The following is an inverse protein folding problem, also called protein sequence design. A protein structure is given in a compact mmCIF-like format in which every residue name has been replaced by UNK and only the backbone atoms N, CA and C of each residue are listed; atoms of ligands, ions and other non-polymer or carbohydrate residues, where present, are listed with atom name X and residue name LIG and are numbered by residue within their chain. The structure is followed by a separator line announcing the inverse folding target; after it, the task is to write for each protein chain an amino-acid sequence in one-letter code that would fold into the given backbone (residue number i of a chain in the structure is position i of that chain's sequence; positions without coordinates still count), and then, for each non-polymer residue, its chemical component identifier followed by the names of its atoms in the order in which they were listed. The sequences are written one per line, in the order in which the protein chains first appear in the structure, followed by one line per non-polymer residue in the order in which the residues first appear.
data_IF_717601916855
#
_entry.id   IF_717601916855
#
_cell.length_a   1.000
_cell.length_b   1.000
_cell.length_c   1.000
_cell.angle_alpha   90.00
_cell.angle_beta   90.00
_cell.angle_gamma   90.00
#
_symmetry.space_group_name_H-M   'P 1'
#
loop_
_entity.id
_entity.type
_entity.pdbx_description
1 polymer ?
#
# COMPACT_ATOMS: atom_id res chain seq x y z
N UNK A 1 -28.62 11.35 -5.78
CA UNK A 1 -27.38 10.89 -5.89
C UNK A 1 -27.04 9.65 -5.13
N UNK A 2 -27.46 8.31 -5.38
CA UNK A 2 -27.55 7.10 -4.39
C UNK A 2 -25.48 7.89 -4.11
N UNK A 3 -25.21 7.24 -2.76
CA UNK A 3 -23.60 7.23 -2.27
C UNK A 3 -24.31 5.66 -2.23
N UNK A 4 -23.23 5.58 -3.01
CA UNK A 4 -22.77 3.98 -3.36
C UNK A 4 -21.85 3.87 -1.75
N UNK A 5 -22.81 2.73 -1.32
CA UNK A 5 -22.23 1.81 -0.13
C UNK A 5 -20.74 1.56 0.19
N UNK A 6 -20.32 3.00 0.82
CA UNK A 6 -18.53 2.71 0.82
C UNK A 6 -18.51 1.74 1.56
N UNK A 7 -17.52 0.45 0.88
CA UNK A 7 -17.36 -0.26 1.87
C UNK A 7 -16.91 -0.59 3.03
N UNK A 8 -16.60 -1.15 4.17
CA UNK A 8 -16.33 -0.76 5.50
C UNK A 8 -14.38 -0.88 5.15
N UNK A 9 -13.69 -0.40 5.45
CA UNK A 9 -12.10 -0.60 5.57
C UNK A 9 -11.77 -1.97 5.35
N UNK A 10 -12.19 -2.56 6.52
CA UNK A 10 -11.84 -3.94 7.53
C UNK A 10 -12.52 -4.83 5.90
N UNK A 11 -13.58 -4.73 5.23
CA UNK A 11 -13.83 -5.36 4.12
C UNK A 11 -12.56 -5.45 2.87
N UNK A 12 -12.34 -4.41 2.92
CA UNK A 12 -11.08 -3.88 2.06
C UNK A 12 -9.62 -4.83 2.27
N UNK A 13 -9.50 -4.60 3.56
CA UNK A 13 -8.52 -5.46 3.83
C UNK A 13 -8.12 -6.39 3.90
N UNK A 14 -9.32 -7.21 3.46
CA UNK A 14 -9.68 -8.75 3.78
C UNK A 14 -8.75 -9.27 2.37
N UNK A 15 -9.02 -8.30 1.55
CA UNK A 15 -9.46 -8.75 -0.16
C UNK A 15 -7.26 -8.81 -0.30
N UNK A 16 -6.38 -7.67 -0.28
CA UNK A 16 -5.01 -7.98 -0.36
C UNK A 16 -4.02 -9.22 0.65
N UNK A 17 -4.73 -9.48 1.74
CA UNK A 17 -3.98 -10.76 2.68
C UNK A 17 -4.79 -12.02 1.94
N UNK A 18 -5.74 -12.47 1.45
CA UNK A 18 -6.30 -13.20 0.94
C UNK A 18 -5.32 -13.60 -0.70
N UNK A 19 -5.11 -12.40 -1.08
CA UNK A 19 -3.89 -12.43 -2.24
C UNK A 19 -2.38 -13.10 -2.60
N UNK A 20 -2.05 -12.46 -0.63
CA UNK A 20 -0.64 -12.82 -0.55
C UNK A 20 -0.56 -14.05 0.02
N UNK A 21 -1.63 -14.78 0.38
CA UNK A 21 -1.18 -16.20 0.85
C UNK A 21 -2.05 -17.11 -0.70
N UNK A 22 -2.35 -16.77 -1.57
CA UNK A 22 -2.89 -17.32 -2.54
C UNK A 22 -1.34 -16.92 -3.78
N UNK A 23 -0.24 -16.15 -3.26
CA UNK A 23 0.71 -16.02 -4.75
C UNK A 23 1.77 -16.84 -3.75
N UNK A 24 1.54 -16.74 -1.97
CA UNK A 24 2.70 -17.76 -1.30
C UNK A 24 2.47 -19.15 -1.54
N UNK A 25 1.40 -19.38 -1.70
CA UNK A 25 0.54 -21.27 -2.10
C UNK A 25 1.39 -20.89 -3.37
N UNK A 26 1.29 -20.11 -4.33
CA UNK A 26 1.65 -20.82 -6.13
C UNK A 26 2.64 -20.42 -6.07
N UNK A 27 3.75 -19.86 -5.37
CA UNK A 27 5.07 -19.83 -5.30
C UNK A 27 5.70 -21.36 -4.64
N UNK A 28 4.98 -21.56 -3.95
CA UNK A 28 5.79 -23.12 -3.23
C UNK A 28 5.44 -24.19 -4.66
N UNK A 29 4.71 -23.91 -4.81
CA UNK A 29 4.07 -25.31 -6.13
C UNK A 29 4.97 -24.99 -7.95
N UNK A 30 5.86 -23.70 -7.69
CA UNK A 30 6.12 -23.48 -8.96
C UNK A 30 7.05 -24.94 -9.37
N UNK A 31 7.48 -25.18 -10.10
CA UNK A 31 7.89 -25.90 -11.05
C UNK A 31 9.21 -25.35 -11.90
N UNK A 32 9.22 -24.09 -12.74
CA UNK A 32 9.75 -23.02 -13.37
C UNK A 32 9.84 -22.19 -12.53
N UNK A 33 11.25 -21.26 -13.02
CA UNK A 33 11.70 -20.25 -12.23
C UNK A 33 11.17 -19.76 -10.89
N UNK A 34 12.01 -21.23 -10.23
CA UNK A 34 11.71 -21.73 -8.55
C UNK A 34 12.24 -20.67 -8.01
N UNK A 35 13.50 -19.92 -7.83
CA UNK A 35 14.23 -18.98 -7.79
C UNK A 35 13.79 -17.75 -7.24
N UNK A 36 13.11 -17.19 -8.66
CA UNK A 36 12.62 -16.05 -8.75
C UNK A 36 11.22 -15.86 -7.88
N UNK A 37 10.34 -17.03 -8.22
CA UNK A 37 8.89 -17.46 -7.55
C UNK A 37 9.19 -17.39 -6.08
N UNK A 38 10.10 -17.82 -5.57
CA UNK A 38 10.81 -17.89 -4.07
C UNK A 38 10.62 -16.53 -3.43
N UNK A 39 11.65 -15.63 -4.03
CA UNK A 39 12.34 -14.38 -3.71
C UNK A 39 10.35 -13.32 -3.91
N UNK A 40 9.74 -13.64 -4.88
CA UNK A 40 8.06 -12.95 -5.08
C UNK A 40 7.48 -13.18 -3.51
N UNK A 41 7.58 -14.54 -2.92
CA UNK A 41 7.18 -15.37 -2.01
C UNK A 41 7.27 -14.49 -0.90
N UNK A 42 9.03 -14.24 -0.79
CA UNK A 42 9.83 -13.34 0.45
C UNK A 42 8.86 -12.08 0.30
N UNK A 43 8.73 -11.60 -0.56
CA UNK A 43 8.31 -9.90 -0.75
C UNK A 43 6.74 -9.92 -0.20
N UNK A 44 6.23 -10.72 -1.21
CA UNK A 44 4.42 -11.01 -0.34
C UNK A 44 4.32 -11.82 1.07
N UNK A 45 5.17 -12.31 1.48
CA UNK A 45 5.34 -12.92 2.77
C UNK A 45 5.19 -11.45 3.72
N UNK A 46 6.25 -10.37 3.56
CA UNK A 46 6.73 -9.34 4.33
C UNK A 46 5.42 -8.38 4.07
N UNK A 47 4.64 -8.16 2.84
CA UNK A 47 3.50 -7.23 2.53
C UNK A 47 1.89 -8.18 3.81
N UNK A 48 2.24 -9.18 3.37
CA UNK A 48 0.93 -10.38 4.38
C UNK A 48 1.25 -9.83 5.48
N UNK A 49 2.40 -9.56 6.65
CA UNK A 49 2.99 -8.98 7.58
C UNK A 49 2.22 -7.86 7.94
N UNK A 50 2.69 -6.94 6.90
CA UNK A 50 2.15 -5.56 7.03
C UNK A 50 0.74 -5.66 6.87
N UNK A 51 0.14 -5.87 6.20
CA UNK A 51 -1.35 -5.82 5.99
C UNK A 51 -1.89 -6.42 7.26
N UNK A 52 -1.72 -7.46 7.76
CA UNK A 52 -2.39 -7.73 9.46
C UNK A 52 -1.66 -6.87 10.42
N UNK A 53 -0.83 -6.12 10.38
CA UNK A 53 -0.59 -4.89 11.13
C UNK A 53 -1.72 -3.80 11.18
N UNK A 54 -1.83 -3.31 9.29
CA UNK A 54 -2.40 -2.13 9.08
C UNK A 54 -4.00 -2.48 10.32
N UNK A 55 -4.58 -4.03 9.51
CA UNK A 55 -5.93 -4.19 10.35
C UNK A 55 -6.15 -4.02 11.46
N UNK A 56 -4.77 -4.23 12.61
CA UNK A 56 -4.78 -4.33 13.64
C UNK A 56 -5.09 -2.74 14.28
N UNK A 57 -4.06 -2.02 13.85
CA UNK A 57 -4.28 -0.48 13.93
C UNK A 57 -5.40 0.22 13.45
N UNK A 58 -5.98 -0.54 12.31
CA UNK A 58 -7.54 0.51 12.12
C UNK A 58 -8.67 -0.02 13.00
N UNK A 59 -8.24 -0.62 13.69
CA UNK A 59 -9.17 -1.64 14.65
C UNK A 59 -9.36 -0.68 15.87
N UNK A 60 -8.13 -0.08 16.50
CA UNK A 60 -7.67 0.63 17.36
C UNK A 60 -7.93 2.20 17.75
N UNK A 61 -8.26 2.33 16.65
CA UNK A 61 -7.91 4.09 16.53
C UNK A 61 -9.49 4.45 16.16
N UNK A 62 -10.38 5.41 17.27
CA UNK A 62 -11.22 6.30 17.09
C UNK A 62 -11.83 7.55 16.36
N UNK A 63 -10.63 7.80 15.36
CA UNK A 63 -10.71 8.25 14.04
C UNK A 63 -9.58 8.36 13.09
N UNK A 64 -10.09 7.08 12.06
CA UNK A 64 -9.00 7.17 10.51
C UNK A 64 -9.28 8.03 9.59
N UNK A 65 -8.10 8.36 9.48
CA UNK A 65 -8.55 9.49 7.70
C UNK A 65 -7.63 7.86 6.94
N UNK A 66 -9.45 7.06 6.26
CA UNK A 66 -9.25 6.07 5.52
C UNK A 66 -8.82 6.50 3.61
N UNK A 67 -8.55 7.58 3.29
CA UNK A 67 -8.19 7.86 2.21
C UNK A 67 -7.26 7.32 1.60
N UNK A 68 -6.04 7.56 2.01
CA UNK A 68 -4.75 7.10 1.94
C UNK A 68 -4.50 5.73 2.66
N UNK A 69 -5.08 5.19 3.00
CA UNK A 69 -5.50 3.75 3.64
C UNK A 69 -6.13 2.77 2.26
N UNK A 70 -7.50 3.48 2.24
CA UNK A 70 -8.03 2.74 0.80
C UNK A 70 -7.18 2.71 -0.73
N UNK A 71 -6.44 3.61 -0.70
CA UNK A 71 -5.71 4.36 -2.01
C UNK A 71 -4.08 2.98 -2.29
N UNK A 72 -3.88 3.15 -0.56
CA UNK A 72 -2.44 2.22 -0.62
C UNK A 72 -2.71 0.71 -1.04
N UNK A 73 -3.85 0.59 0.05
CA UNK A 73 -4.21 -1.13 -0.44
C UNK A 73 -4.81 -1.63 -1.39
N UNK A 74 -5.35 -0.35 -2.07
CA UNK A 74 -5.92 -1.12 -3.89
C UNK A 74 -4.69 -0.68 -4.55
N UNK A 75 -3.62 0.02 -4.32
CA UNK A 75 -2.50 -0.58 -5.20
C UNK A 75 -1.62 -1.17 -4.96
N UNK A 76 -1.51 -1.88 -3.70
CA UNK A 76 -1.11 -3.04 -2.76
C UNK A 76 -1.87 -4.31 -3.79
N UNK A 77 -3.29 -4.37 -3.66
CA UNK A 77 -3.81 -5.29 -4.52
C UNK A 77 -3.70 -5.82 -5.82
N UNK A 78 -3.75 -4.15 -6.57
CA UNK A 78 -3.31 -4.72 -7.49
C UNK A 78 -1.84 -5.52 -8.63
N UNK A 79 -0.71 -4.98 -7.31
CA UNK A 79 0.69 -5.41 -7.56
C UNK A 79 0.38 -7.15 -7.14
N UNK A 80 -0.43 -7.43 -6.09
CA UNK A 80 -0.18 -8.70 -5.33
C UNK A 80 -1.57 -9.09 -6.84
N UNK A 81 -2.09 -8.86 -7.48
CA UNK A 81 -2.38 -9.58 -8.32
C UNK A 81 -1.76 -9.96 -9.72
N UNK A 82 -1.15 -9.04 -9.83
CA UNK A 82 0.16 -8.99 -11.19
C UNK A 82 1.03 -10.31 -10.87
N UNK A 83 1.75 -10.16 -9.69
CA UNK A 83 2.42 -11.02 -8.78
C UNK A 83 2.04 -12.80 -9.02
N UNK A 84 0.44 -12.81 -9.07
CA UNK A 84 -0.44 -13.92 -8.53
C UNK A 84 -0.70 -14.58 -9.98
N UNK A 85 -1.00 -13.70 -11.58
CA UNK A 85 -0.65 -13.99 -12.49
C UNK A 85 0.75 -14.15 -13.10
N UNK A 86 1.91 -14.02 -12.94
CA UNK A 86 2.97 -14.21 -13.22
C UNK A 86 3.50 -15.96 -12.38
N UNK A 87 3.24 -16.06 -10.83
CA UNK A 87 3.83 -16.89 -10.01
C UNK A 87 2.92 -17.94 -11.03
N UNK A 88 1.82 -18.14 -11.05
CA UNK A 88 0.83 -18.91 -11.53
C UNK A 88 1.24 -19.96 -12.81
N UNK A 89 1.90 -19.14 -13.75
CA UNK A 89 2.67 -19.41 -14.86
C UNK A 89 3.51 -20.29 -14.71
N UNK A 90 4.47 -20.57 -13.65
CA UNK A 90 5.69 -21.19 -13.37
C UNK A 90 5.20 -22.91 -13.08
N UNK A 91 3.51 -23.20 -12.37
CA UNK A 91 3.21 -24.40 -12.02
C UNK A 91 3.00 -25.12 -13.52
N UNK A 92 3.38 -26.29 -13.94
CA UNK A 92 3.19 -27.11 -15.26
C UNK A 92 1.88 -26.83 -15.19
N UNK A 93 1.30 -26.73 -16.64
CA UNK A 93 -0.04 -26.92 -17.23
C UNK A 93 0.47 -28.13 -18.10
N UNK A 94 -0.39 -29.35 -18.16
CA UNK A 94 -0.07 -30.12 -18.71
C UNK A 94 -0.44 -29.55 -20.60
N UNK A 95 0.68 -30.63 -20.88
CA UNK A 95 1.67 -30.66 -22.51
C UNK A 95 0.50 -30.35 -23.43
N UNK A 96 -0.63 -29.78 -23.24
CA UNK A 96 -1.59 -29.76 -24.58
C UNK A 96 -1.98 -28.28 -24.32
N UNK A 97 -2.01 -27.36 -23.53
CA UNK A 97 -1.86 -26.02 -23.39
C UNK A 97 -0.85 -24.73 -23.91
N UNK A 98 0.48 -25.01 -24.63
CA UNK A 98 1.34 -24.72 -25.32
C UNK A 98 1.08 -23.40 -26.22
N UNK A 99 0.40 -22.65 -25.68
CA UNK A 99 0.78 -21.49 -25.94
C UNK A 99 0.53 -20.32 -24.66
N UNK A 100 1.93 -20.65 -24.01
CA UNK A 100 2.46 -19.64 -23.16
C UNK A 100 2.65 -18.61 -23.68
N UNK A 101 2.40 -17.40 -22.90
CA UNK A 101 2.94 -15.99 -22.85
C UNK A 101 4.11 -16.63 -22.29
N UNK A 102 5.38 -16.38 -23.03
CA UNK A 102 6.86 -16.26 -22.24
C UNK A 102 6.80 -15.72 -21.24
N UNK A 103 6.91 -16.38 -20.20
CA UNK A 103 7.11 -15.57 -18.69
C UNK A 103 8.74 -15.61 -18.38
N UNK A 104 9.76 -14.48 -18.88
CA UNK A 104 10.87 -13.98 -18.40
C UNK A 104 11.07 -13.31 -17.28
N UNK A 105 12.68 -13.85 -17.08
CA UNK A 105 13.27 -12.71 -15.90
C UNK A 105 13.06 -11.77 -15.78
N UNK A 106 12.94 -10.90 -16.93
CA UNK A 106 12.59 -9.07 -17.09
C UNK A 106 10.76 -8.98 -16.26
N UNK A 107 10.07 -10.28 -16.65
CA UNK A 107 8.59 -10.13 -15.65
C UNK A 107 8.64 -9.97 -14.48
N UNK A 108 9.60 -10.73 -13.98
CA UNK A 108 10.26 -11.16 -12.71
C UNK A 108 10.78 -10.02 -12.20
N UNK A 109 11.73 -9.15 -12.88
CA UNK A 109 12.26 -7.87 -11.94
C UNK A 109 10.90 -6.82 -12.16
N UNK A 110 10.45 -6.61 -13.19
CA UNK A 110 9.15 -6.05 -12.75
C UNK A 110 8.38 -6.17 -11.44
N UNK A 111 7.86 -7.19 -11.04
CA UNK A 111 7.38 -7.77 -10.55
C UNK A 111 7.66 -6.93 -9.22
N UNK A 112 8.65 -7.62 -9.32
CA UNK A 112 9.50 -7.35 -7.48
C UNK A 112 9.84 -5.79 -7.49
N UNK A 113 9.75 -5.00 -8.58
CA UNK A 113 10.05 -3.76 -8.46
C UNK A 113 8.66 -3.19 -8.08
N UNK A 114 7.70 -3.42 -8.48
CA UNK A 114 6.03 -3.12 -8.16
C UNK A 114 6.23 -3.85 -6.20
N UNK A 115 6.36 -4.90 -5.74
CA UNK A 115 6.61 -5.22 -4.64
C UNK A 115 7.06 -4.65 -3.92
N UNK A 116 8.69 -4.04 -3.90
CA UNK A 116 9.10 -3.26 -3.41
C UNK A 116 8.49 -1.83 -3.25
N UNK A 117 8.18 -1.19 -4.26
CA UNK A 117 7.00 -0.05 -4.19
C UNK A 117 6.01 0.28 -3.28
N UNK A 118 5.51 -1.11 -3.27
CA UNK A 118 4.10 -1.88 -2.38
C UNK A 118 4.75 -1.76 -0.51
N UNK A 119 5.65 -2.04 -0.62
CA UNK A 119 6.56 -2.08 0.75
C UNK A 119 6.93 -0.76 1.22
N UNK A 120 6.89 -0.05 0.34
CA UNK A 120 7.79 1.54 0.53
C UNK A 120 5.85 2.27 1.20
N UNK A 121 4.79 1.69 0.22
CA UNK A 121 3.80 2.40 0.32
C UNK A 121 3.69 2.10 1.77
N UNK A 122 3.43 0.82 2.29
CA UNK A 122 3.01 0.24 2.88
C UNK A 122 3.67 0.64 4.36
N UNK A 123 4.75 0.96 4.52
CA UNK A 123 5.59 1.72 5.31
C UNK A 123 5.77 2.69 5.72
N UNK A 124 5.03 3.70 4.18
CA UNK A 124 4.95 5.32 4.79
C UNK A 124 3.59 5.11 5.54
N UNK A 125 2.32 4.54 4.99
CA UNK A 125 1.25 4.57 5.53
C UNK A 125 1.44 4.13 7.43
N UNK A 126 2.00 3.03 7.53
CA UNK A 126 2.20 2.92 9.03
C UNK A 126 2.58 3.78 9.72
N UNK A 127 3.66 4.48 9.21
CA UNK A 127 4.19 5.42 9.87
C UNK A 127 3.41 6.86 9.96
N UNK A 128 2.69 6.81 9.21
CA UNK A 128 1.45 7.91 9.67
C UNK A 128 0.73 7.87 10.48
N UNK A 129 0.14 6.59 10.43
CA UNK A 129 -0.60 5.74 11.45
C UNK A 129 -0.22 5.89 12.86
N UNK A 130 1.19 5.83 13.04
CA UNK A 130 2.05 5.44 14.06
C UNK A 130 1.99 6.80 14.91
N UNK A 131 0.71 7.77 15.27
CA UNK A 131 1.42 9.03 15.97
C UNK A 131 1.86 8.85 17.02
N UNK A 132 2.20 7.62 17.43
CA UNK A 132 3.04 7.85 19.27
C UNK A 132 4.08 7.50 18.86
N UNK A 133 4.35 6.64 17.89
CA UNK A 133 6.00 5.85 18.22
C UNK A 133 6.47 6.15 16.81
N UNK A 134 5.77 7.04 15.69
CA UNK A 134 7.08 7.27 14.39
C UNK A 134 8.14 8.30 14.40
N UNK A 135 8.87 8.29 15.92
CA UNK A 135 10.34 8.70 16.19
C UNK A 135 10.53 10.01 15.32
N UNK A 136 9.33 10.90 14.67
CA UNK A 136 9.56 12.34 14.85
C UNK A 136 9.45 12.94 15.81
N UNK A 137 10.67 14.63 15.95
CA UNK A 137 10.50 15.15 16.99
C UNK A 137 9.15 16.04 16.90
N UNK A 138 8.38 16.26 15.76
CA UNK A 138 7.11 16.69 15.62
C UNK A 138 5.94 16.32 15.16
N UNK A 139 5.74 14.84 15.91
CA UNK A 139 4.66 13.82 15.70
C UNK A 139 4.44 13.86 14.34
N UNK A 140 4.80 14.50 13.17
CA UNK A 140 4.34 14.69 11.91
C UNK A 140 5.18 13.48 11.24
N UNK A 141 4.72 12.44 10.68
CA UNK A 141 5.60 11.63 9.78
C UNK A 141 5.56 12.33 8.13
N UNK A 142 6.99 12.47 7.73
CA UNK A 142 6.95 13.14 6.37
C UNK A 142 7.53 12.02 6.07
N UNK A 143 7.50 11.37 4.78
CA UNK A 143 8.45 10.90 3.58
C UNK A 143 7.89 10.68 2.57
N UNK A 144 8.10 10.42 1.18
CA UNK A 144 8.06 10.13 -0.13
C UNK A 144 7.37 8.50 0.02
N UNK A 145 6.43 8.43 -0.24
CA UNK A 145 6.51 6.83 -0.68
C UNK A 145 6.14 6.85 -2.23
N UNK A 146 6.73 5.70 -2.65
CA UNK A 146 6.15 5.65 -4.02
C UNK A 146 4.86 5.69 -4.67
N UNK A 147 3.80 5.91 -4.20
CA UNK A 147 2.63 6.03 -4.53
C UNK A 147 2.20 7.67 -5.09
N UNK A 148 3.27 8.12 -4.40
CA UNK A 148 3.30 9.79 -4.50
C UNK A 148 4.46 10.27 -5.65
N UNK A 149 5.37 9.39 -5.92
CA UNK A 149 6.22 9.86 -6.44
C UNK A 149 5.88 10.69 -7.91
N UNK A 150 4.61 10.81 -8.58
CA UNK A 150 4.27 12.04 -9.64
C UNK A 150 3.66 13.09 -9.16
N UNK A 151 3.53 13.23 -7.56
CA UNK A 151 3.16 14.55 -7.19
C UNK A 151 3.07 14.05 -5.54
N UNK A 152 4.98 14.50 -5.39
CA UNK A 152 4.87 14.49 -3.63
C UNK A 152 4.22 15.65 -3.14
N UNK A 153 3.42 15.87 -3.79
CA UNK A 153 2.65 16.98 -2.64
C UNK A 153 1.42 16.33 -1.88
N UNK A 154 1.18 15.26 -2.10
CA UNK A 154 -0.32 14.47 -2.22
C UNK A 154 0.12 13.67 -0.59
N UNK A 155 1.63 13.57 -0.72
CA UNK A 155 1.86 12.64 0.75
C UNK A 155 1.95 13.31 1.69
N UNK A 156 3.00 14.53 1.45
CA UNK A 156 2.50 16.02 2.63
C UNK A 156 1.46 16.12 3.07
N UNK A 157 -0.05 16.12 2.03
CA UNK A 157 -1.40 16.86 2.25
C UNK A 157 -2.04 15.55 3.28
N UNK A 158 -1.63 14.28 2.87
CA UNK A 158 -2.19 13.15 3.31
C UNK A 158 -1.54 13.14 4.78
N UNK A 159 -0.41 13.48 5.07
CA UNK A 159 0.63 13.03 6.38
C UNK A 159 -0.05 14.19 7.52
N UNK A 160 -0.21 15.41 6.59
CA UNK A 160 -0.81 16.11 7.89
C UNK A 160 -2.37 16.59 8.27
N UNK A 161 -2.99 16.01 6.51
CA UNK A 161 -4.52 15.87 7.47
C UNK A 161 -4.57 14.36 8.55
N UNK A 162 -4.05 13.33 8.22
CA UNK A 162 -3.67 12.44 9.15
C UNK A 162 -3.16 12.50 10.42
N UNK A 163 -2.09 13.53 10.20
CA UNK A 163 -2.00 14.59 12.21
C UNK A 163 -3.51 15.10 12.35
N UNK A 164 -3.68 15.88 11.57
CA UNK A 164 -4.85 16.53 12.60
C UNK A 164 -6.19 16.23 12.45
N UNK A 165 -6.12 14.90 12.21
CA UNK A 165 -7.29 14.03 12.25
C UNK A 165 -6.84 13.29 14.08
N UNK A 166 -5.62 12.97 14.02
CA UNK A 166 -5.20 11.31 15.02
C UNK A 166 -3.98 12.03 16.02
N UNK A 167 -3.40 13.14 15.25
CA UNK A 167 -2.13 13.45 16.29
C UNK A 167 -2.22 14.19 18.33
N UNK A 168 -1.41 14.38 18.06
CA UNK A 168 -1.67 15.21 19.43
C UNK A 168 -1.88 16.95 19.50
N UNK A 169 -2.71 17.46 20.27
CA UNK A 169 -2.75 18.25 20.24
C UNK A 169 -1.77 19.92 19.28
N UNK A 170 -0.79 19.65 19.70
CA UNK A 170 0.35 20.01 19.30
C UNK A 170 0.93 20.17 18.14
N UNK A 171 0.97 18.38 17.67
CA UNK A 171 1.17 18.35 16.29
C UNK A 171 0.04 18.63 15.26
N UNK A 172 -1.40 18.65 15.79
CA UNK A 172 -2.65 18.96 14.93
C UNK A 172 -2.52 20.44 14.22
N UNK A 173 -2.08 21.16 15.91
CA UNK A 173 -1.91 22.65 15.11
C UNK A 173 -0.71 23.12 14.44
N UNK A 174 0.22 22.73 14.52
CA UNK A 174 1.31 22.61 13.68
C UNK A 174 1.09 21.85 12.12
N UNK A 175 0.43 20.60 11.99
CA UNK A 175 -0.01 20.28 10.74
C UNK A 175 -1.01 20.84 9.85
N UNK A 176 -1.67 21.73 10.89
CA UNK A 176 -3.19 22.34 10.80
C UNK A 176 -2.64 23.79 9.77
N UNK A 177 -1.23 24.34 10.35
CA UNK A 177 -0.63 25.16 10.16
C UNK A 177 -0.21 25.11 8.82
N UNK A 178 0.62 24.19 8.54
CA UNK A 178 1.31 23.76 7.23
C UNK A 178 0.43 23.48 5.99
N UNK A 179 -0.81 22.76 6.43
CA UNK A 179 -1.94 22.74 5.30
C UNK A 179 -2.32 23.72 5.06
N UNK A 180 -2.36 25.28 5.56
CA UNK A 180 -2.63 26.43 5.41
C UNK A 180 -1.89 26.74 4.35
N UNK A 181 -0.44 26.92 4.80
CA UNK A 181 0.25 27.22 4.02
C UNK A 181 0.54 26.90 2.50
N UNK A 182 0.87 25.75 2.95
CA UNK A 182 0.58 24.49 1.33
C UNK A 182 -0.34 24.63 0.53
N UNK A 183 -2.01 25.36 1.40
CA UNK A 183 -3.44 25.84 0.23
C UNK A 183 -2.93 27.57 -0.13
N UNK A 184 -1.98 27.82 0.34
CA UNK A 184 -2.31 29.68 0.01
C UNK A 184 -0.97 29.51 -0.75
N UNK A 185 -0.05 28.57 -1.22
CA UNK A 185 1.49 28.62 -2.39
C UNK A 185 1.14 27.71 -3.78
N UNK A 186 -0.82 27.19 -3.67
CA UNK A 186 -0.93 26.70 -4.87
C UNK A 186 -2.31 26.33 -4.91
N UNK A 187 -2.90 26.78 -6.23
CA UNK A 187 -4.32 26.58 -6.34
C UNK A 187 -4.79 25.72 -6.74
N UNK A 188 -4.01 24.59 -7.19
CA UNK A 188 -3.99 22.92 -7.13
C UNK A 188 -4.24 22.92 -6.33
N UNK A 189 -3.36 22.84 -5.01
CA UNK A 189 -3.33 21.90 -3.61
C UNK A 189 -4.85 22.55 -2.84
N UNK A 190 -5.46 23.42 -3.14
CA UNK A 190 -6.92 23.85 -2.59
C UNK A 190 -8.06 22.95 -3.20
N UNK A 191 -7.89 22.39 -4.21
CA UNK A 191 -8.52 20.77 -4.46
C UNK A 191 -8.53 19.74 -3.88
N UNK A 192 -6.95 19.27 -3.17
CA UNK A 192 -6.35 18.01 -2.64
C UNK A 192 -6.96 18.18 -0.96
N UNK A 193 -7.44 19.68 -0.60
CA UNK A 193 -7.63 19.84 0.94
C UNK A 193 -9.29 19.99 1.22
N UNK A 194 -10.31 19.73 0.08
CA UNK A 194 -11.74 19.51 0.62
C UNK A 194 -11.85 18.23 0.26
#
# INVERSE_FOLDING_TARGET
MGSAEEKRIEDELSYPILLAEQVRAAAEVAESFKLDCAEVGKQVDRLSQMLRTLVRSTTSVQSLYERPIRRVVSEVSNNLERALGLVRKCKRQSILRRVVRITSATDFRKVSVLLDASIGDMRWLMGVLDTENNGTASGIFLSLPPIASNDPIISWVWSYIATVQMGQLIDRIEAANNLTSLARDNDRNKKITV
#
